data_IF_060147133820
#
_entry.id   IF_060147133820
#
_cell.length_a   1.000
_cell.length_b   1.000
_cell.length_c   1.000
_cell.angle_alpha   90.00
_cell.angle_beta   90.00
_cell.angle_gamma   90.00
#
_symmetry.space_group_name_H-M   'P 1'
#
loop_
_entity.id
_entity.type
_entity.pdbx_description
1 polymer ?
#
# COMPACT_ATOMS: atom_id res chain seq x y z
N UNK A 1 -2.15 -23.42 6.29
CA UNK A 1 -1.76 -22.98 7.53
C UNK A 1 -2.72 -23.46 7.97
N UNK A 2 -2.82 -23.60 9.40
CA UNK A 2 -3.91 -24.00 10.14
C UNK A 2 -3.48 -23.34 11.48
N UNK A 3 -4.58 -22.81 11.89
CA UNK A 3 -4.47 -22.44 13.39
C UNK A 3 -5.82 -22.61 14.24
N UNK A 4 -5.88 -23.41 15.45
CA UNK A 4 -6.83 -24.08 16.07
C UNK A 4 -7.06 -23.15 17.52
N UNK A 5 -8.70 -23.68 18.18
CA UNK A 5 -8.87 -23.22 19.12
C UNK A 5 -9.48 -24.22 19.78
N UNK A 6 -9.38 -24.80 20.89
CA UNK A 6 -10.64 -25.23 22.21
C UNK A 6 -11.56 -24.64 22.65
N UNK A 7 -13.17 -25.42 22.96
CA UNK A 7 -13.71 -24.88 23.67
C UNK A 7 -14.35 -25.19 24.41
N UNK A 8 -14.04 -25.02 25.73
CA UNK A 8 -15.63 -26.44 26.90
C UNK A 8 -17.02 -26.13 26.39
N UNK A 9 -17.76 -27.08 26.24
CA UNK A 9 -18.56 -26.88 25.86
C UNK A 9 -19.79 -28.24 26.51
N UNK A 10 -19.42 -28.28 27.92
CA UNK A 10 -19.96 -29.54 28.86
C UNK A 10 -21.23 -30.18 28.29
N UNK A 11 -21.08 -31.38 28.46
CA UNK A 11 -20.13 -32.39 28.20
C UNK A 11 -19.46 -32.77 27.20
N UNK A 12 -19.11 -32.13 26.51
CA UNK A 12 -18.23 -31.54 25.07
C UNK A 12 -17.21 -31.17 25.02
N UNK A 13 -16.26 -30.85 23.44
CA UNK A 13 -15.70 -29.84 23.46
C UNK A 13 -15.60 -29.06 22.18
N UNK A 14 -16.00 -28.29 21.55
CA UNK A 14 -15.65 -27.55 20.38
C UNK A 14 -14.40 -27.15 19.94
N UNK A 15 -13.90 -27.95 19.30
CA UNK A 15 -12.76 -27.54 18.70
C UNK A 15 -12.89 -26.59 17.30
N UNK A 16 -12.94 -25.06 17.40
CA UNK A 16 -12.41 -24.64 15.71
C UNK A 16 -11.64 -24.39 14.99
N UNK A 17 -11.27 -24.51 13.76
CA UNK A 17 -10.35 -24.94 13.23
C UNK A 17 -10.45 -24.10 11.89
N UNK A 18 -9.42 -23.42 11.89
CA UNK A 18 -9.07 -22.27 10.77
C UNK A 18 -8.41 -22.53 10.13
N UNK A 19 -8.50 -23.00 8.80
CA UNK A 19 -7.56 -23.17 7.42
C UNK A 19 -7.94 -22.37 6.17
N UNK A 20 -6.16 -22.00 6.20
CA UNK A 20 -6.03 -20.52 5.25
C UNK A 20 -4.39 -20.57 4.57
N UNK A 21 -4.83 -20.01 3.12
CA UNK A 21 -3.65 -19.94 2.27
C UNK A 21 -3.94 -18.71 1.83
N UNK A 22 -3.31 -17.27 2.31
CA UNK A 22 -3.14 -16.13 1.23
C UNK A 22 -2.93 -16.10 0.01
N UNK A 23 -2.00 -17.29 -0.77
CA UNK A 23 -1.91 -17.02 -2.27
C UNK A 23 -2.43 -17.86 -3.08
N UNK A 24 -3.48 -19.19 -2.45
CA UNK A 24 -3.54 -20.53 -3.08
C UNK A 24 -5.13 -20.40 -2.60
N UNK A 25 -5.94 -20.82 -3.47
CA UNK A 25 -7.18 -22.23 -2.81
C UNK A 25 -6.40 -23.00 -2.45
N UNK A 26 -7.34 -23.73 -1.07
CA UNK A 26 -7.26 -25.11 -0.51
C UNK A 26 -7.70 -26.07 -1.01
N UNK A 27 -6.59 -27.13 -0.73
CA UNK A 27 -6.98 -28.04 -0.95
C UNK A 27 -8.43 -28.82 -0.85
N UNK A 28 -8.86 -30.14 -1.75
CA UNK A 28 -9.48 -30.63 -1.25
C UNK A 28 -9.42 -31.58 -0.10
N UNK A 29 -10.09 -31.93 1.05
CA UNK A 29 -9.93 -32.80 2.08
C UNK A 29 -10.11 -33.76 2.21
N UNK A 30 -9.62 -34.90 2.54
CA UNK A 30 -10.60 -36.83 2.68
C UNK A 30 -11.90 -36.30 3.57
N UNK A 31 -12.76 -36.56 3.40
CA UNK A 31 -13.83 -36.80 3.87
C UNK A 31 -15.16 -36.63 3.01
N UNK A 32 -16.68 -36.25 3.86
CA UNK A 32 -17.76 -36.27 2.93
C UNK A 32 -17.68 -34.70 2.47
N UNK A 33 -18.39 -34.55 1.48
CA UNK A 33 -18.57 -33.35 0.70
C UNK A 33 -19.16 -31.73 1.12
N UNK A 34 -20.46 -31.93 2.38
CA UNK A 34 -20.73 -31.33 3.29
C UNK A 34 -20.13 -30.83 4.28
N UNK A 35 -18.95 -31.73 4.65
CA UNK A 35 -17.74 -31.25 5.79
C UNK A 35 -16.74 -30.57 5.19
N UNK A 36 -16.67 -30.58 4.10
CA UNK A 36 -15.34 -30.01 3.32
C UNK A 36 -15.76 -27.87 3.14
N UNK A 37 -14.40 -27.73 3.13
CA UNK A 37 -14.36 -26.29 2.58
C UNK A 37 -15.22 -26.09 1.00
N UNK A 38 -16.06 -25.53 0.42
CA UNK A 38 -16.38 -25.14 -0.97
C UNK A 38 -14.78 -24.67 -1.70
N UNK A 39 -14.96 -25.30 -3.00
CA UNK A 39 -13.66 -24.85 -3.68
C UNK A 39 -13.99 -23.78 -4.26
N UNK A 40 -12.40 -23.20 -4.45
CA UNK A 40 -12.44 -21.89 -4.46
C UNK A 40 -11.92 -21.27 -2.93
N UNK A 41 -12.51 -21.47 -1.67
CA UNK A 41 -11.87 -21.29 -0.60
C UNK A 41 -10.12 -20.78 -0.22
N UNK A 42 -10.08 -20.09 0.17
CA UNK A 42 -8.75 -19.69 0.83
C UNK A 42 -8.63 -19.29 2.40
N UNK A 43 -9.73 -19.14 2.68
CA UNK A 43 -9.80 -19.25 4.33
C UNK A 43 -11.02 -20.07 4.80
N UNK A 44 -10.94 -20.71 5.55
CA UNK A 44 -12.12 -21.48 5.83
C UNK A 44 -12.13 -21.83 7.17
N UNK A 45 -13.49 -21.88 8.32
CA UNK A 45 -13.32 -22.22 9.88
C UNK A 45 -14.52 -23.40 9.54
N UNK A 46 -14.14 -24.40 10.55
CA UNK A 46 -14.49 -25.34 10.45
C UNK A 46 -15.03 -25.83 12.07
N UNK A 47 -16.19 -25.79 12.57
CA UNK A 47 -16.46 -26.07 13.82
C UNK A 47 -16.30 -28.09 14.18
N UNK A 48 -15.72 -27.91 14.60
CA UNK A 48 -16.05 -29.61 15.10
C UNK A 48 -16.58 -30.30 16.99
N UNK A 49 -17.48 -30.67 16.75
CA UNK A 49 -18.22 -31.09 18.47
C UNK A 49 -17.18 -32.28 18.53
N UNK A 50 -16.56 -32.43 19.85
CA UNK A 50 -15.70 -34.10 19.94
C UNK A 50 -16.80 -34.03 21.77
N UNK A 51 -16.66 -35.43 21.67
CA UNK A 51 -17.18 -36.26 22.55
C UNK A 51 -17.18 -37.95 23.28
N UNK A 52 -16.15 -37.42 24.42
CA UNK A 52 -15.47 -38.75 24.75
C UNK A 52 -16.49 -39.69 24.48
N UNK A 53 -15.72 -41.13 23.93
CA UNK A 53 -16.31 -42.69 23.37
C UNK A 53 -17.59 -42.05 22.13
N UNK A 54 -17.71 -41.62 21.69
CA UNK A 54 -18.23 -40.95 20.24
C UNK A 54 -17.37 -40.37 19.55
N UNK A 55 -18.03 -40.34 17.73
CA UNK A 55 -16.97 -40.00 16.39
C UNK A 55 -17.47 -38.61 16.56
N UNK A 56 -16.27 -37.67 16.02
CA UNK A 56 -15.63 -36.22 15.77
C UNK A 56 -17.12 -35.73 14.90
N UNK A 57 -17.91 -35.03 15.06
CA UNK A 57 -18.99 -34.07 14.19
C UNK A 57 -18.52 -32.86 13.72
N UNK A 58 -18.22 -32.43 12.65
CA UNK A 58 -18.14 -31.43 11.69
C UNK A 58 -19.66 -30.57 12.12
N UNK A 59 -20.23 -29.88 13.01
CA UNK A 59 -21.37 -28.91 12.83
C UNK A 59 -21.07 -28.09 11.99
N UNK A 60 -20.53 -27.06 11.58
CA UNK A 60 -20.30 -26.11 11.22
C UNK A 60 -18.79 -26.05 9.84
N UNK A 61 -19.19 -25.84 8.55
CA UNK A 61 -18.23 -25.03 7.41
C UNK A 61 -18.49 -23.88 7.08
N UNK A 62 -17.56 -22.90 7.52
CA UNK A 62 -17.73 -21.59 6.91
C UNK A 62 -16.70 -21.18 6.12
N UNK A 63 -16.81 -20.89 5.09
CA UNK A 63 -16.06 -20.29 4.36
C UNK A 63 -15.87 -18.26 4.41
N UNK A 64 -14.80 -18.52 4.83
CA UNK A 64 -14.11 -16.89 5.53
C UNK A 64 -13.98 -16.04 4.45
N UNK A 65 -12.86 -16.38 3.58
CA UNK A 65 -13.00 -15.98 2.32
C UNK A 65 -12.70 -16.97 0.60
N UNK A 66 -13.19 -16.42 -0.24
CA UNK A 66 -13.13 -17.03 -1.33
C UNK A 66 -12.81 -16.37 -2.65
N UNK A 67 -11.77 -17.33 -3.57
CA UNK A 67 -11.21 -16.33 -4.76
C UNK A 67 -11.93 -15.81 -5.56
N UNK A 68 -13.75 -15.85 -5.41
CA UNK A 68 -14.33 -15.71 -6.44
C UNK A 68 -15.11 -14.15 -6.05
N UNK A 69 -14.76 -13.64 -4.57
CA UNK A 69 -15.51 -12.66 -4.33
C UNK A 69 -13.88 -11.92 -3.20
N UNK A 70 -13.02 -12.36 -3.72
CA UNK A 70 -11.95 -11.46 -3.02
C UNK A 70 -11.76 -10.48 -3.14
N UNK A 71 -11.63 -9.65 -2.36
CA UNK A 71 -11.27 -7.92 -2.50
C UNK A 71 -10.02 -7.63 -1.09
N UNK A 72 -8.80 -7.88 -1.59
CA UNK A 72 -7.92 -8.15 -0.13
C UNK A 72 -7.75 -6.61 0.08
N UNK A 73 -7.66 -6.13 1.08
CA UNK A 73 -7.02 -4.86 2.09
C UNK A 73 -5.79 -5.03 2.84
N UNK A 74 -5.15 -3.70 2.73
CA UNK A 74 -4.05 -4.21 3.51
C UNK A 74 -3.78 -2.76 4.37
N UNK A 75 -3.54 -2.93 5.75
CA UNK A 75 -3.44 -2.27 6.42
C UNK A 75 -2.38 -1.89 7.29
N UNK A 76 -1.35 -0.89 7.45
CA UNK A 76 -0.43 -0.99 8.77
C UNK A 76 -0.87 -1.12 10.06
N UNK A 77 -0.50 -1.25 10.62
CA UNK A 77 -0.31 -1.75 11.99
C UNK A 77 0.26 -0.22 12.67
N UNK A 78 -0.18 0.61 13.36
CA UNK A 78 0.27 2.10 14.19
C UNK A 78 0.88 1.85 15.46
N UNK A 79 0.49 0.51 16.06
CA UNK A 79 0.99 0.27 17.38
C UNK A 79 2.56 -0.46 17.53
N UNK A 80 2.59 -1.25 16.25
CA UNK A 80 3.85 -2.49 16.15
C UNK A 80 3.56 -2.53 15.04
N UNK A 81 4.93 -3.16 14.74
CA UNK A 81 5.64 -3.85 13.37
C UNK A 81 4.67 -5.25 12.65
N UNK A 82 4.28 -4.58 11.90
CA UNK A 82 3.13 -5.26 11.16
C UNK A 82 2.34 -4.73 10.22
N UNK A 83 0.99 -5.84 9.99
CA UNK A 83 -0.09 -5.27 8.88
C UNK A 83 -1.05 -6.35 9.02
N UNK A 84 -2.29 -5.93 8.92
CA UNK A 84 -3.29 -6.48 8.89
C UNK A 84 -3.92 -6.67 7.07
N UNK A 85 -4.04 -8.09 6.68
CA UNK A 85 -5.05 -8.27 5.51
C UNK A 85 -6.56 -9.17 5.31
N UNK A 86 -6.87 -8.31 5.29
CA UNK A 86 -8.67 -8.42 5.20
C UNK A 86 -9.19 -9.30 3.82
N UNK A 87 -9.09 -10.38 3.55
CA UNK A 87 -9.47 -10.98 3.35
C UNK A 87 -11.51 -11.34 2.83
N UNK A 88 -11.77 -10.99 1.90
CA UNK A 88 -13.54 -11.22 2.11
C UNK A 88 -13.93 -12.21 1.40
N UNK A 89 -15.07 -12.72 1.81
CA UNK A 89 -15.39 -14.26 1.25
C UNK A 89 -17.04 -13.19 0.69
N UNK A 90 -17.96 -14.89 0.17
CA UNK A 90 -19.36 -14.85 0.32
C UNK A 90 -20.16 -14.90 1.88
N UNK A 91 -21.28 -14.43 1.70
CA UNK A 91 -22.36 -14.99 2.68
C UNK A 91 -22.49 -16.25 3.35
N UNK A 92 -22.59 -16.03 4.50
CA UNK A 92 -22.84 -17.25 5.42
C UNK A 92 -23.68 -16.86 6.34
N UNK A 93 -25.04 -18.06 6.42
CA UNK A 93 -25.60 -19.10 5.05
C UNK A 93 -25.42 -18.24 4.05
N UNK A 94 -25.74 -19.00 2.54
CA UNK A 94 -25.39 -18.42 1.41
C UNK A 94 -26.68 -17.36 1.02
N UNK A 95 -27.64 -17.71 1.53
CA UNK A 95 -28.68 -17.14 1.53
C UNK A 95 -29.43 -16.38 2.63
N UNK A 96 -29.49 -15.01 2.49
CA UNK A 96 -29.65 -14.24 3.69
C UNK A 96 -28.58 -14.01 4.70
N UNK A 97 -27.58 -14.44 4.18
CA UNK A 97 -26.37 -14.66 5.83
C UNK A 97 -25.44 -13.23 5.96
N UNK A 98 -24.95 -13.35 6.63
CA UNK A 98 -23.85 -12.17 6.96
C UNK A 98 -22.74 -12.27 6.12
N UNK A 99 -22.14 -11.63 5.48
CA UNK A 99 -20.74 -11.19 4.39
C UNK A 99 -19.88 -11.87 5.48
N UNK A 100 -18.87 -12.78 5.00
CA UNK A 100 -17.67 -13.21 5.74
C UNK A 100 -16.77 -12.63 5.10
N UNK A 101 -15.59 -12.73 6.17
CA UNK A 101 -14.33 -11.48 6.19
C UNK A 101 -13.44 -12.42 6.96
N UNK A 102 -12.08 -12.81 6.66
CA UNK A 102 -11.21 -13.30 7.41
C UNK A 102 -10.40 -12.45 7.37
N UNK A 103 -9.97 -11.84 8.65
CA UNK A 103 -9.12 -10.88 9.53
C UNK A 103 -7.01 -11.89 9.90
N UNK A 104 -6.75 -11.45 9.32
CA UNK A 104 -5.43 -12.15 9.35
C UNK A 104 -4.83 -11.06 9.64
N UNK A 105 -3.98 -10.16 11.16
CA UNK A 105 -3.09 -9.74 11.36
C UNK A 105 -1.98 -10.55 11.54
N UNK A 106 -0.62 -10.00 10.82
CA UNK A 106 0.66 -10.40 10.89
C UNK A 106 1.19 -9.58 11.79
N UNK A 107 2.01 -10.16 12.40
CA UNK A 107 3.09 -9.15 13.80
C UNK A 107 4.32 -9.73 12.95
N UNK A 108 5.60 -8.75 12.94
CA UNK A 108 7.23 -8.91 13.04
C UNK A 108 7.51 -9.60 13.89
N UNK A 109 8.12 -10.71 13.76
CA UNK A 109 9.02 -11.57 14.79
C UNK A 109 10.24 -11.63 13.83
N UNK A 110 11.04 -12.23 14.99
CA UNK A 110 12.48 -12.70 14.73
C UNK A 110 12.17 -14.30 14.32
N UNK A 111 11.44 -15.04 14.33
CA UNK A 111 11.19 -16.35 13.47
C UNK A 111 9.78 -16.71 14.11
N UNK A 112 9.11 -17.57 12.91
CA UNK A 112 7.77 -17.93 12.70
C UNK A 112 7.50 -18.70 13.56
N UNK A 113 6.50 -18.35 14.18
CA UNK A 113 5.82 -19.13 15.03
C UNK A 113 4.42 -19.41 14.32
N UNK A 114 3.28 -20.47 15.20
CA UNK A 114 2.54 -20.71 14.83
C UNK A 114 1.52 -19.81 14.77
N UNK A 115 0.52 -19.67 14.05
CA UNK A 115 -0.78 -19.02 13.83
C UNK A 115 -2.00 -19.44 15.18
N UNK A 116 -2.14 -18.09 15.37
CA UNK A 116 -3.15 -17.95 16.63
C UNK A 116 -4.54 -18.11 16.44
N UNK A 117 -5.51 -18.97 16.62
CA UNK A 117 -6.98 -18.20 16.24
C UNK A 117 -7.66 -17.41 17.47
N UNK A 118 -7.59 -16.52 17.07
CA UNK A 118 -8.70 -15.37 18.15
C UNK A 118 -9.82 -15.64 18.30
N UNK A 119 -10.44 -15.30 17.26
CA UNK A 119 -12.01 -15.02 17.18
C UNK A 119 -12.94 -15.33 16.11
N UNK A 120 -14.30 -15.78 15.96
CA UNK A 120 -15.10 -15.39 14.99
C UNK A 120 -16.17 -14.54 15.51
N UNK A 121 -16.88 -13.48 15.34
CA UNK A 121 -17.88 -13.06 15.38
C UNK A 121 -18.73 -13.36 14.56
N UNK A 122 -20.20 -14.17 14.85
CA UNK A 122 -20.89 -14.41 13.80
C UNK A 122 -22.13 -13.44 13.73
N UNK A 123 -21.77 -12.21 14.68
CA UNK A 123 -22.61 -10.85 14.01
C UNK A 123 -21.99 -10.11 12.40
N UNK A 124 -20.31 -9.99 12.29
CA UNK A 124 -19.74 -9.73 11.94
C UNK A 124 -19.32 -10.36 10.72
N UNK A 125 -19.31 -11.66 10.80
CA UNK A 125 -19.02 -12.45 9.85
C UNK A 125 -17.64 -12.23 9.59
N UNK A 126 -17.05 -11.93 11.02
CA UNK A 126 -15.62 -12.06 10.73
C UNK A 126 -14.51 -13.01 11.96
N UNK A 127 -13.11 -13.80 10.96
CA UNK A 127 -12.89 -14.66 11.81
C UNK A 127 -11.11 -13.92 11.45
N UNK A 128 -10.68 -13.87 13.14
CA UNK A 128 -9.43 -13.55 13.40
C UNK A 128 -8.63 -14.08 13.60
N UNK A 129 -7.38 -14.19 12.80
CA UNK A 129 -6.17 -14.81 13.36
C UNK A 129 -4.72 -13.92 13.20
N UNK A 130 -4.08 -14.15 14.30
CA UNK A 130 -2.81 -13.23 14.60
C UNK A 130 -1.62 -14.38 14.15
N UNK A 131 -0.82 -14.04 13.38
CA UNK A 131 0.53 -14.76 13.26
C UNK A 131 1.62 -13.77 13.09
N UNK A 132 2.72 -14.35 14.20
CA UNK A 132 4.32 -13.76 14.07
C UNK A 132 5.09 -14.27 13.67
N UNK A 133 5.14 -13.78 12.19
CA UNK A 133 6.78 -14.30 11.23
C UNK A 133 7.48 -13.08 11.11
N UNK A 134 8.57 -13.33 10.46
CA UNK A 134 9.80 -12.52 9.79
C UNK A 134 9.27 -12.06 8.53
N UNK A 135 8.28 -12.77 7.84
CA UNK A 135 7.96 -11.92 6.92
C UNK A 135 7.06 -10.90 6.71
N UNK A 136 6.62 -10.35 8.02
CA UNK A 136 5.69 -9.26 8.25
C UNK A 136 6.76 -8.17 8.93
N UNK A 137 8.08 -8.39 9.01
CA UNK A 137 9.04 -7.22 8.97
C UNK A 137 9.06 -6.44 7.61
N UNK A 138 9.19 -5.21 8.30
CA UNK A 138 9.94 -4.45 6.92
C UNK A 138 11.07 -4.55 6.92
N UNK A 139 11.28 -5.11 5.39
CA UNK A 139 12.48 -5.05 5.03
C UNK A 139 13.14 -3.19 4.77
N UNK A 140 14.21 -2.75 5.44
CA UNK A 140 14.84 -1.57 5.19
C UNK A 140 14.84 -1.87 3.76
N UNK A 141 14.47 -1.66 3.01
CA UNK A 141 14.83 -1.21 1.59
C UNK A 141 15.92 -0.22 2.17
N UNK A 142 17.03 -0.12 1.57
CA UNK A 142 18.26 1.12 1.53
C UNK A 142 17.73 2.23 0.69
N UNK A 143 16.33 2.14 0.08
CA UNK A 143 16.27 3.28 -1.13
C UNK A 143 14.78 4.08 -0.50
N UNK A 144 14.46 3.60 0.38
CA UNK A 144 13.15 4.39 1.33
C UNK A 144 13.89 5.57 2.10
N UNK A 145 13.62 6.86 2.12
CA UNK A 145 14.64 8.33 2.73
C UNK A 145 13.74 7.60 4.43
N UNK A 146 15.10 8.04 5.29
CA UNK A 146 14.84 8.14 6.67
C UNK A 146 13.94 9.11 6.91
N UNK A 147 12.70 8.87 7.92
CA UNK A 147 12.02 10.00 8.55
C UNK A 147 12.78 10.49 9.16
N UNK A 148 12.49 12.02 8.96
CA UNK A 148 13.42 12.96 9.57
C UNK A 148 13.12 13.06 11.15
N UNK A 149 14.56 12.61 11.73
CA UNK A 149 15.04 12.83 13.37
C UNK A 149 15.86 14.00 13.35
N UNK A 150 15.62 14.92 13.55
CA UNK A 150 16.52 15.73 13.52
C UNK A 150 17.85 15.79 14.70
N UNK A 151 18.92 16.68 13.76
CA UNK A 151 20.27 16.28 13.91
C UNK A 151 21.29 15.13 13.88
N UNK A 152 21.44 15.05 11.99
CA UNK A 152 22.69 15.35 11.42
C UNK A 152 23.04 15.77 10.10
N UNK A 153 24.28 16.56 10.17
CA UNK A 153 24.56 17.13 8.66
C UNK A 153 24.36 16.22 7.42
N UNK A 154 23.21 16.56 6.63
CA UNK A 154 23.64 15.34 5.08
C UNK A 154 24.15 16.20 4.59
N UNK A 155 25.62 14.97 4.20
CA UNK A 155 26.25 15.44 3.07
C UNK A 155 25.16 15.20 1.71
N UNK A 156 25.65 15.73 0.53
CA UNK A 156 24.57 15.99 -0.77
C UNK A 156 24.63 14.59 -1.03
N UNK A 157 24.31 13.46 -1.02
CA UNK A 157 23.76 12.22 -2.03
C UNK A 157 23.41 12.68 -3.47
N UNK A 158 23.88 13.02 -4.34
CA UNK A 158 23.52 13.69 -5.74
C UNK A 158 22.89 12.23 -6.58
N UNK A 159 21.58 12.34 -6.77
CA UNK A 159 20.68 12.19 -7.79
C UNK A 159 20.84 12.84 -8.81
N UNK A 160 21.23 12.89 -10.22
CA UNK A 160 21.88 13.45 -10.84
C UNK A 160 20.91 15.00 -11.33
N UNK A 161 19.24 15.01 -11.06
CA UNK A 161 18.69 16.00 -10.95
C UNK A 161 19.18 16.70 -10.77
N UNK A 162 19.13 16.57 -8.89
CA UNK A 162 19.22 17.44 -7.88
C UNK A 162 20.86 18.40 -7.65
N UNK A 163 21.44 17.49 -8.06
CA UNK A 163 22.44 17.78 -8.26
C UNK A 163 23.32 18.91 -9.60
N UNK A 164 22.40 18.65 -10.12
CA UNK A 164 22.23 19.86 -11.85
C UNK A 164 21.73 20.69 -11.09
N UNK A 165 20.19 20.69 -10.11
CA UNK A 165 19.76 22.14 -10.21
C UNK A 165 20.32 22.95 -8.78
N UNK A 166 21.03 22.48 -8.00
CA UNK A 166 22.04 22.75 -6.79
C UNK A 166 23.15 23.41 -7.94
N UNK A 167 23.91 23.02 -8.81
CA UNK A 167 25.01 23.80 -9.01
C UNK A 167 24.50 24.93 -10.82
N UNK A 168 23.26 24.80 -10.79
CA UNK A 168 22.76 25.78 -11.48
C UNK A 168 21.93 27.13 -10.84
N UNK A 169 21.61 26.57 -9.85
CA UNK A 169 21.28 28.29 -8.67
C UNK A 169 22.15 27.91 -8.30
N UNK A 170 23.45 27.92 -7.69
CA UNK A 170 24.40 28.23 -7.44
C UNK A 170 25.25 29.34 -8.87
N UNK A 171 25.32 28.91 -9.80
CA UNK A 171 25.93 29.61 -10.92
C UNK A 171 24.87 30.79 -10.94
N UNK A 172 23.56 31.18 -11.17
CA UNK A 172 22.16 31.99 -11.40
C UNK A 172 22.38 33.05 -10.22
N UNK A 173 22.92 32.46 -9.01
CA UNK A 173 23.10 33.74 -7.77
C UNK A 173 23.94 34.03 -7.86
N UNK A 174 25.51 33.63 -8.35
CA UNK A 174 26.73 34.13 -8.72
C UNK A 174 26.61 35.07 -10.07
N UNK A 175 26.04 34.35 -10.98
CA UNK A 175 25.57 35.38 -11.96
C UNK A 175 25.15 36.97 -11.53
N UNK A 176 23.52 36.78 -10.72
CA UNK A 176 23.49 37.55 -10.31
C UNK A 176 24.34 38.86 -8.98
N UNK A 177 24.63 38.24 -8.43
CA UNK A 177 26.19 38.63 -7.63
C UNK A 177 26.80 39.43 -7.90
N UNK A 178 28.25 38.93 -9.11
CA UNK A 178 28.80 39.77 -9.62
C UNK A 178 28.08 40.50 -10.77
N UNK A 179 27.22 40.15 -11.78
CA UNK A 179 26.28 40.95 -12.49
C UNK A 179 26.14 42.43 -11.22
N UNK A 180 25.44 42.52 -10.48
CA UNK A 180 25.12 43.24 -9.65
C UNK A 180 26.48 44.19 -8.76
N UNK A 181 26.90 43.38 -8.81
CA UNK A 181 28.29 44.50 -8.25
C UNK A 181 28.67 45.21 -9.27
N UNK A 182 28.80 44.40 -10.59
CA UNK A 182 29.27 45.32 -12.06
C UNK A 182 28.50 45.91 -12.39
N UNK A 183 27.60 46.24 -12.00
CA UNK A 183 26.59 47.06 -12.97
C UNK A 183 26.04 48.48 -11.45
N UNK A 184 26.75 48.14 -10.09
CA UNK A 184 26.61 49.07 -8.93
C UNK A 184 28.19 50.33 -9.03
N UNK A 185 28.87 49.08 -9.78
CA UNK A 185 30.27 49.48 -9.47
C UNK A 185 30.79 51.03 -10.99
N UNK A 186 30.29 50.14 -12.22
CA UNK A 186 30.78 50.48 -13.69
C UNK A 186 29.68 51.18 -13.88
N UNK A 187 28.32 51.19 -13.69
CA UNK A 187 27.10 52.19 -13.81
C UNK A 187 26.60 52.82 -13.12
N UNK A 188 26.68 52.58 -11.63
CA UNK A 188 26.16 53.45 -10.83
C UNK A 188 24.57 52.69 -11.16
N UNK A 189 24.07 51.80 -11.47
CA UNK A 189 22.59 51.27 -11.29
C UNK A 189 21.91 51.08 -10.15
N UNK A 190 21.04 51.46 -9.47
CA UNK A 190 20.62 51.12 -8.11
C UNK A 190 18.82 50.36 -8.10
N UNK A 191 18.59 49.76 -7.15
CA UNK A 191 17.41 49.39 -7.19
C UNK A 191 17.41 48.43 -8.06
N UNK A 192 16.36 48.48 -9.24
CA UNK A 192 15.63 47.38 -10.36
C UNK A 192 16.87 47.40 -11.37
N UNK A 193 17.51 48.36 -11.43
CA UNK A 193 18.66 48.30 -12.61
C UNK A 193 19.64 47.53 -11.82
N UNK A 194 20.03 47.03 -11.01
CA UNK A 194 20.88 46.11 -10.82
C UNK A 194 21.02 44.88 -11.22
N UNK A 195 20.01 44.44 -11.66
CA UNK A 195 20.10 42.86 -12.35
C UNK A 195 20.42 43.33 -13.39
N UNK A 196 21.08 42.42 -13.76
CA UNK A 196 22.19 41.59 -14.95
C UNK A 196 20.88 41.08 -15.97
N UNK A 197 20.98 42.17 -17.20
CA UNK A 197 19.89 41.85 -18.47
C UNK A 197 18.85 42.08 -17.84
N UNK A 198 18.14 42.53 -17.29
CA UNK A 198 16.69 43.03 -16.27
C UNK A 198 15.73 42.85 -17.78
N UNK A 199 15.82 43.32 -18.77
CA UNK A 199 14.97 43.20 -20.19
C UNK A 199 14.59 41.86 -20.45
N UNK A 200 15.66 40.96 -20.46
CA UNK A 200 15.34 39.61 -20.32
C UNK A 200 14.59 38.92 -19.21
N UNK A 201 14.92 39.64 -18.05
CA UNK A 201 14.25 38.73 -17.27
C UNK A 201 12.82 38.95 -16.97
N UNK A 202 12.55 40.39 -17.52
CA UNK A 202 11.24 41.00 -17.49
C UNK A 202 10.40 40.00 -18.64
N UNK A 203 10.85 39.69 -19.54
CA UNK A 203 10.54 39.10 -21.04
C UNK A 203 9.98 37.72 -20.30
N UNK A 204 10.69 36.86 -19.62
CA UNK A 204 10.59 35.57 -19.38
C UNK A 204 9.39 34.84 -18.96
N UNK A 205 8.62 35.41 -18.06
CA UNK A 205 7.03 35.06 -17.93
C UNK A 205 6.35 34.46 -19.06
N UNK A 206 6.75 35.90 -20.38
CA UNK A 206 5.80 35.48 -21.40
C UNK A 206 6.43 34.63 -22.43
N UNK A 207 7.14 34.74 -22.39
CA UNK A 207 8.18 33.61 -23.44
C UNK A 207 7.86 31.70 -22.66
N UNK A 208 7.95 31.68 -21.48
CA UNK A 208 7.07 30.54 -20.55
C UNK A 208 5.60 30.31 -21.24
N UNK A 209 4.95 31.49 -20.73
CA UNK A 209 3.44 31.19 -21.27
C UNK A 209 3.05 30.60 -22.60
N UNK A 210 4.31 31.22 -23.87
CA UNK A 210 4.49 30.93 -25.08
C UNK A 210 4.82 29.82 -25.56
N UNK A 211 5.57 29.23 -24.71
CA UNK A 211 6.42 27.80 -24.86
C UNK A 211 5.41 27.23 -24.37
N UNK A 212 4.44 27.03 -23.15
CA UNK A 212 3.77 26.44 -22.76
C UNK A 212 2.45 26.23 -23.61
N UNK A 213 1.70 27.55 -23.98
CA UNK A 213 0.56 27.20 -24.94
C UNK A 213 1.23 26.50 -26.16
N UNK A 214 2.52 26.59 -26.73
CA UNK A 214 2.77 25.57 -27.93
C UNK A 214 2.90 24.30 -27.66
N UNK A 215 3.74 23.97 -25.98
CA UNK A 215 3.37 22.66 -25.64
C UNK A 215 1.82 22.23 -25.79
N UNK A 216 1.66 22.72 -25.08
CA UNK A 216 -0.05 22.22 -24.94
C UNK A 216 -0.52 21.87 -26.14
N UNK A 217 -0.72 23.10 -27.28
CA UNK A 217 -1.46 22.29 -28.29
C UNK A 217 -0.59 21.64 -28.92
N UNK A 218 0.95 21.26 -28.79
CA UNK A 218 0.97 19.85 -29.66
C UNK A 218 0.73 18.87 -29.21
N UNK A 219 0.95 18.67 -27.53
CA UNK A 219 0.11 18.00 -27.34
C UNK A 219 -1.58 17.65 -27.35
N UNK A 220 -2.22 18.30 -27.23
CA UNK A 220 -3.82 18.47 -27.53
C UNK A 220 -4.00 18.04 -29.17
N UNK A 221 -3.40 18.11 -29.70
CA UNK A 221 -3.57 17.76 -31.43
C UNK A 221 -4.49 18.82 -31.65
N UNK A 222 -4.31 19.90 -31.77
CA UNK A 222 -4.69 20.68 -32.35
C UNK A 222 -5.28 20.57 -34.43
N UNK A 223 -6.39 21.10 -34.97
CA UNK A 223 -6.74 20.76 -35.72
C UNK A 223 -6.31 21.03 -37.09
N UNK A 224 -5.99 20.05 -37.94
CA UNK A 224 -5.59 20.20 -39.22
C UNK A 224 -6.39 21.80 -39.83
N UNK A 225 -5.58 23.09 -39.75
CA UNK A 225 -5.83 23.92 -40.44
C UNK A 225 -5.27 23.79 -41.90
N UNK A 226 -5.79 23.77 -43.13
CA UNK A 226 -5.26 23.75 -44.07
C UNK A 226 -5.44 25.54 -44.60
N UNK A 227 -4.49 25.91 -45.42
CA UNK A 227 -4.82 26.83 -46.81
C UNK A 227 -5.24 28.29 -45.73
N UNK A 228 -4.36 29.37 -46.15
CA UNK A 228 -3.80 29.54 -47.64
C UNK A 228 -2.57 30.49 -47.95
N UNK A 229 -1.87 29.84 -49.01
CA UNK A 229 -0.79 31.21 -49.59
C UNK A 229 -1.82 31.93 -50.51
N UNK A 230 -2.03 33.25 -50.71
CA UNK A 230 -2.52 33.61 -52.15
C UNK A 230 -1.22 34.90 -52.25
N UNK A 231 -1.18 35.43 -53.82
CA UNK A 231 -0.12 35.79 -54.33
C UNK A 231 0.47 37.37 -53.66
#
# INVERSE_FOLDING_TARGET
MTAQRTRSTPPTEMIDTLEFNICKDLPPNDGPANDQCPSGSRACLTKTNKKEGENDRIVAVIPLATSSSLDPKFQALSEQSGFTILLHGGSYPAENGTPQIFNLTMLCGQEAKEPSFSDYNSLTGTGTVTWETPAACAKENKDDPPNPTPDEPSTPSGSGLGWFFFLFFLALGAYFVIGAYHNYTNYGATGWDLVPHRDFWRDVPFLLRDLAQHLITAVRGGPSRGGYHAV
#
